data_IF_984892638094
#
_entry.id   IF_984892638094
#
_cell.length_a   1.000
_cell.length_b   1.000
_cell.length_c   1.000
_cell.angle_alpha   90.00
_cell.angle_beta   90.00
_cell.angle_gamma   90.00
#
_symmetry.space_group_name_H-M   'P 1'
#
loop_
_entity.id
_entity.type
_entity.pdbx_description
1 polymer ?
#
# COMPACT_ATOMS: atom_id res chain seq x y z
N UNK A 1 -16.42 -5.23 -1.64
CA UNK A 1 -14.82 -5.21 -1.61
C UNK A 1 -14.35 -4.69 -0.26
N UNK A 2 -13.61 -4.92 0.46
CA UNK A 2 -13.43 -4.23 1.42
C UNK A 2 -13.06 -2.87 1.16
N UNK A 3 -13.24 -2.36 2.45
CA UNK A 3 -12.79 -0.62 2.68
C UNK A 3 -11.22 -0.48 2.76
N UNK A 4 -10.74 0.66 2.56
CA UNK A 4 -8.99 0.83 2.75
C UNK A 4 -8.87 1.12 4.06
N UNK A 5 -9.92 1.06 4.96
CA UNK A 5 -9.44 1.39 6.42
C UNK A 5 -9.17 -0.53 6.94
N UNK A 6 -10.30 -1.18 6.56
CA UNK A 6 -10.42 -2.68 6.47
C UNK A 6 -9.42 -3.15 5.92
N UNK A 7 -8.37 -3.14 4.91
CA UNK A 7 -7.32 -3.16 3.87
C UNK A 7 -6.18 -2.97 5.07
N UNK A 8 -6.08 -1.69 5.32
CA UNK A 8 -4.81 -1.24 6.45
C UNK A 8 -5.10 -1.44 7.50
N UNK A 9 -6.45 -1.87 8.48
CA UNK A 9 -6.23 -2.82 9.62
C UNK A 9 -5.70 -4.54 9.84
N UNK A 10 -6.00 -4.91 8.46
CA UNK A 10 -5.08 -5.98 8.08
C UNK A 10 -3.71 -6.03 7.45
N UNK A 11 -3.13 -4.43 7.02
CA UNK A 11 -1.63 -4.74 7.11
C UNK A 11 -1.01 -4.33 8.35
N UNK A 12 -1.78 -4.05 9.43
CA UNK A 12 -1.26 -3.32 10.58
C UNK A 12 -1.11 -4.54 11.43
N UNK A 13 -2.39 -5.56 11.44
CA UNK A 13 -2.42 -7.05 11.73
C UNK A 13 -0.90 -7.40 11.10
N UNK A 14 -0.84 -8.31 10.29
CA UNK A 14 0.10 -8.83 9.73
C UNK A 14 1.41 -8.55 10.14
N UNK A 15 1.60 -6.59 9.98
CA UNK A 15 2.92 -6.27 10.46
C UNK A 15 3.32 -6.62 11.91
N UNK A 16 2.30 -6.39 12.81
CA UNK A 16 2.39 -6.84 14.06
C UNK A 16 2.74 -8.43 14.64
N UNK A 17 2.07 -9.42 13.75
CA UNK A 17 3.06 -10.76 13.83
C UNK A 17 3.98 -11.02 12.65
N UNK A 18 4.84 -10.48 12.96
CA UNK A 18 5.94 -10.04 12.39
C UNK A 18 6.37 -10.11 10.73
N UNK A 19 5.22 -10.02 10.43
CA UNK A 19 5.45 -10.39 8.74
C UNK A 19 5.27 -8.83 8.21
N UNK A 20 5.56 -7.62 8.79
CA UNK A 20 5.97 -6.40 7.65
C UNK A 20 6.65 -6.80 6.07
N UNK A 21 7.47 -6.69 6.46
CA UNK A 21 8.60 -7.23 5.53
C UNK A 21 8.50 -8.23 4.28
N UNK A 22 6.95 -8.80 4.18
CA UNK A 22 6.41 -9.70 3.16
C UNK A 22 5.26 -9.08 2.97
N UNK A 23 4.86 -7.56 3.34
CA UNK A 23 3.70 -6.81 2.25
C UNK A 23 3.74 -6.14 1.10
N UNK A 24 3.43 -6.15 0.38
CA UNK A 24 3.75 -5.42 -0.84
C UNK A 24 2.04 -5.24 -0.86
N UNK A 25 1.69 -3.70 -1.86
CA UNK A 25 0.54 -3.28 -2.05
C UNK A 25 0.62 -2.42 -3.46
N UNK A 26 -0.53 -2.84 -4.31
CA UNK A 26 -0.63 -1.96 -5.79
C UNK A 26 -2.31 -1.76 -5.81
N UNK A 27 -2.47 -1.15 -6.51
CA UNK A 27 -3.98 -0.66 -7.05
C UNK A 27 -4.98 -1.45 -8.10
N UNK A 28 -3.51 -2.57 -8.75
CA UNK A 28 -4.28 -3.41 -9.52
C UNK A 28 -5.37 -2.56 -10.14
N UNK A 29 -4.71 -1.37 -11.26
CA UNK A 29 -5.24 -0.71 -12.49
C UNK A 29 -5.25 -1.18 -13.58
N UNK A 30 -6.70 -2.16 -13.79
CA UNK A 30 -6.81 -2.79 -15.55
C UNK A 30 -7.97 -2.68 -16.21
N UNK A 31 -8.58 -1.45 -15.80
CA UNK A 31 -9.61 -0.67 -16.58
C UNK A 31 -9.25 0.91 -16.73
N UNK A 32 -9.79 1.32 -17.74
CA UNK A 32 -10.11 2.95 -18.42
C UNK A 32 -10.56 4.15 -17.26
N UNK A 33 -11.74 3.57 -16.88
CA UNK A 33 -12.36 4.11 -15.44
C UNK A 33 -11.53 4.05 -14.06
N UNK A 34 -10.33 3.42 -13.92
CA UNK A 34 -10.01 3.40 -12.57
C UNK A 34 -8.69 4.62 -12.83
N UNK A 35 -8.66 5.28 -13.90
CA UNK A 35 -7.03 6.31 -14.26
C UNK A 35 -8.13 7.28 -14.07
N UNK A 36 -7.37 8.76 -13.46
CA UNK A 36 -7.91 9.93 -13.15
C UNK A 36 -8.65 10.56 -13.84
N UNK A 37 -7.98 10.62 -15.45
CA UNK A 37 -8.74 11.11 -16.47
C UNK A 37 -9.77 11.13 -16.75
N UNK A 38 -10.44 9.83 -15.89
CA UNK A 38 -12.05 9.13 -16.21
C UNK A 38 -12.36 9.42 -15.10
N UNK A 39 -12.23 9.91 -14.22
CA UNK A 39 -12.77 9.86 -12.43
C UNK A 39 -12.15 9.29 -11.49
N UNK A 40 -11.05 8.19 -12.12
CA UNK A 40 -10.70 6.79 -11.23
C UNK A 40 -10.09 7.52 -10.22
N UNK A 41 -9.72 6.63 -9.30
CA UNK A 41 -8.06 6.84 -8.43
C UNK A 41 -6.82 7.18 -9.33
N UNK A 42 -6.63 6.27 -9.99
CA UNK A 42 -5.40 6.48 -10.85
C UNK A 42 -4.03 6.03 -9.53
N UNK A 43 -2.56 6.32 -10.23
CA UNK A 43 -1.23 5.65 -9.70
C UNK A 43 -1.41 6.62 -8.84
N UNK A 44 -1.49 7.52 -8.41
CA UNK A 44 -1.02 8.92 -7.40
C UNK A 44 -1.73 7.99 -5.99
N UNK A 45 -2.91 7.54 -6.31
CA UNK A 45 -3.32 7.47 -4.80
C UNK A 45 -3.01 6.82 -3.37
N UNK A 46 -2.31 5.82 -4.00
CA UNK A 46 -1.69 4.85 -2.63
C UNK A 46 -0.99 6.33 -1.94
N UNK A 47 -0.24 6.94 -2.68
CA UNK A 47 0.71 7.98 -2.03
C UNK A 47 0.35 9.15 -1.35
N UNK A 48 -0.54 9.72 -2.14
CA UNK A 48 -1.77 11.02 -1.93
C UNK A 48 -2.46 10.53 -0.77
N UNK A 49 -2.82 9.61 -0.16
CA UNK A 49 -4.45 8.88 0.34
C UNK A 49 -3.89 7.91 1.39
N UNK A 50 -3.11 6.77 0.74
CA UNK A 50 -3.31 5.68 1.58
C UNK A 50 -1.78 6.01 2.24
N UNK A 51 -0.51 5.97 1.74
CA UNK A 51 0.50 6.49 3.04
C UNK A 51 0.63 7.42 3.86
N UNK A 52 0.09 8.55 4.13
CA UNK A 52 -0.26 9.24 4.97
C UNK A 52 -1.40 9.01 5.58
N UNK A 53 -2.33 8.14 5.56
CA UNK A 53 -3.46 7.51 5.96
C UNK A 53 -2.49 6.34 7.11
N UNK A 54 -1.75 5.66 6.70
CA UNK A 54 -0.77 4.90 7.41
C UNK A 54 -0.13 5.53 8.25
N UNK A 55 0.43 6.77 8.16
CA UNK A 55 1.29 7.08 8.92
C UNK A 55 -0.15 7.83 10.60
N UNK A 56 -0.77 8.15 9.83
CA UNK A 56 -1.80 8.58 10.86
C UNK A 56 -2.37 7.51 11.91
N UNK A 57 -2.54 6.27 11.34
CA UNK A 57 -3.11 5.20 11.79
C UNK A 57 -1.77 4.52 13.13
N UNK A 58 -0.38 5.57 12.79
CA UNK A 58 0.35 4.49 13.46
C UNK A 58 1.58 3.70 13.04
N UNK A 59 1.74 3.43 11.92
CA UNK A 59 2.25 3.01 11.13
C UNK A 59 3.97 3.44 10.97
N UNK A 60 4.98 3.00 11.37
CA UNK A 60 6.34 3.98 11.52
C UNK A 60 6.39 4.28 10.16
N UNK A 61 7.20 5.42 10.01
CA UNK A 61 7.73 5.71 8.80
C UNK A 61 8.71 4.85 8.00
N UNK A 62 9.54 3.92 8.92
CA UNK A 62 10.03 2.58 8.30
C UNK A 62 9.20 1.76 7.50
N UNK A 63 8.13 1.22 8.77
CA UNK A 63 7.16 0.31 7.88
C UNK A 63 6.81 0.69 6.56
N UNK A 64 6.01 2.06 6.16
CA UNK A 64 5.61 2.99 5.50
C UNK A 64 7.35 2.54 4.68
N UNK A 65 7.89 3.06 4.72
CA UNK A 65 8.55 2.87 3.72
C UNK A 65 9.30 1.48 3.08
N UNK A 66 8.88 0.29 4.16
CA UNK A 66 9.30 -1.42 3.51
C UNK A 66 8.23 -1.59 3.04
N UNK A 67 6.85 -1.10 2.96
CA UNK A 67 5.69 -1.23 2.40
C UNK A 67 6.01 -0.38 0.64
N UNK A 68 6.21 0.32 0.70
CA UNK A 68 6.49 1.38 -0.80
C UNK A 68 7.55 1.07 -1.64
N UNK A 69 8.88 0.78 -0.87
CA UNK A 69 10.31 0.64 -1.41
C UNK A 69 10.76 -0.20 -1.36
N UNK A 70 11.24 -0.72 0.21
CA UNK A 70 12.08 -1.92 0.07
C UNK A 70 11.47 -3.54 -0.14
N UNK A 71 10.33 -3.51 0.27
CA UNK A 71 9.74 -4.85 -0.01
C UNK A 71 9.55 -5.20 -0.94
N UNK A 72 9.02 -4.35 -2.55
CA UNK A 72 8.55 -4.48 -3.81
C UNK A 72 10.49 -4.85 -4.14
N UNK A 73 11.31 -3.58 -4.21
CA UNK A 73 12.64 -3.91 -4.37
C UNK A 73 13.30 -5.17 -4.13
N UNK A 74 13.07 -5.79 -3.43
CA UNK A 74 13.60 -7.08 -2.65
C UNK A 74 12.99 -8.32 -3.53
N UNK A 75 11.21 -7.92 -3.49
CA UNK A 75 10.60 -9.12 -4.49
C UNK A 75 10.61 -8.89 -6.03
N UNK A 76 10.79 -7.78 -6.75
CA UNK A 76 10.98 -7.97 -7.69
C UNK A 76 12.71 -8.05 -8.37
N UNK A 77 13.67 -7.83 -7.47
CA UNK A 77 14.99 -7.81 -7.93
C UNK A 77 15.51 -9.38 -8.58
N UNK A 78 15.88 -9.89 -9.79
CA UNK A 78 16.21 -11.25 -9.67
C UNK A 78 17.82 -11.31 -8.96
N UNK A 79 17.68 -12.71 -8.53
CA UNK A 79 18.92 -13.08 -8.33
C UNK A 79 19.72 -13.90 -8.66
#
# INVERSE_FOLDING_TARGET
>A
MPSDDQRLERIAWISSEGYGRKVVVAHDICTKHRLEKYGGHGYSYILDHIAPRMLYRGFTPEGVHDILVSNPAEVLTFR
#
